data_IF_927486099261
#
_entry.id   IF_927486099261
#
_cell.length_a   1.000
_cell.length_b   1.000
_cell.length_c   1.000
_cell.angle_alpha   90.00
_cell.angle_beta   90.00
_cell.angle_gamma   90.00
#
_symmetry.space_group_name_H-M   'P 1'
#
loop_
_entity.id
_entity.type
_entity.pdbx_description
1 polymer ?
#
# COMPACT_ATOMS: atom_id res chain seq x y z
N UNK A 1 3.99 -21.58 5.76
CA UNK A 1 5.36 -21.97 5.85
C UNK A 1 6.53 -21.12 6.21
N UNK A 2 6.71 -19.83 6.03
CA UNK A 2 7.80 -18.63 6.20
C UNK A 2 7.60 -18.48 7.52
N UNK A 3 7.27 -18.99 8.78
CA UNK A 3 6.66 -18.49 9.84
C UNK A 3 7.51 -18.94 11.03
N UNK A 4 8.02 -18.26 12.11
CA UNK A 4 8.74 -19.37 12.78
C UNK A 4 9.84 -19.61 13.07
N UNK A 5 10.03 -20.03 13.85
CA UNK A 5 11.60 -20.56 14.80
C UNK A 5 12.12 -21.29 13.38
N UNK A 6 11.47 -22.69 13.09
CA UNK A 6 11.63 -23.95 12.37
C UNK A 6 12.32 -22.98 11.06
N UNK A 7 11.56 -22.21 10.48
CA UNK A 7 11.81 -21.75 9.43
C UNK A 7 13.37 -21.23 9.39
N UNK A 8 13.65 -20.62 11.07
CA UNK A 8 15.38 -19.60 10.34
C UNK A 8 15.99 -21.16 10.21
N UNK A 9 15.96 -22.20 11.24
CA UNK A 9 16.41 -23.28 11.44
C UNK A 9 16.70 -23.57 10.28
N UNK A 10 15.95 -23.89 9.32
CA UNK A 10 16.03 -25.06 8.18
C UNK A 10 16.33 -24.17 6.75
N UNK A 11 16.49 -22.43 6.93
CA UNK A 11 17.04 -21.94 6.16
C UNK A 11 18.78 -21.86 6.30
N UNK A 12 18.96 -21.67 7.29
CA UNK A 12 20.33 -21.64 7.86
C UNK A 12 21.28 -23.01 7.93
N UNK A 13 20.15 -24.52 7.80
CA UNK A 13 20.99 -25.37 6.99
C UNK A 13 21.05 -25.90 5.73
N UNK A 14 20.43 -25.07 5.11
CA UNK A 14 20.17 -25.09 3.63
C UNK A 14 20.91 -23.72 2.71
N UNK A 15 21.55 -22.67 3.51
CA UNK A 15 22.34 -21.64 2.93
C UNK A 15 23.60 -22.46 3.77
N UNK A 16 24.02 -23.08 4.75
CA UNK A 16 25.25 -23.47 4.53
C UNK A 16 25.46 -24.65 4.22
N UNK A 17 24.69 -25.16 3.75
CA UNK A 17 24.94 -26.65 2.30
C UNK A 17 25.35 -25.54 1.01
N UNK A 18 24.66 -25.10 0.67
CA UNK A 18 24.78 -24.11 -0.55
C UNK A 18 25.95 -23.29 -0.67
N UNK A 19 26.56 -22.55 0.45
CA UNK A 19 27.63 -21.72 0.69
C UNK A 19 29.08 -22.38 0.43
N UNK A 20 28.96 -23.78 1.28
CA UNK A 20 29.88 -24.82 0.87
C UNK A 20 29.95 -25.35 -0.08
N UNK A 21 29.11 -25.65 -1.11
CA UNK A 21 29.17 -25.94 -2.16
C UNK A 21 29.61 -24.91 -3.72
N UNK A 22 28.67 -24.12 -3.45
CA UNK A 22 28.78 -23.25 -4.23
C UNK A 22 28.74 -21.00 -3.73
N UNK A 23 29.53 -21.18 -3.11
CA UNK A 23 29.97 -19.54 -2.02
C UNK A 23 29.38 -18.36 -2.87
N UNK A 24 29.79 -18.44 -4.52
CA UNK A 24 28.91 -17.53 -5.45
C UNK A 24 27.95 -16.98 -4.87
N UNK A 25 26.80 -18.00 -4.86
CA UNK A 25 25.30 -18.24 -5.19
C UNK A 25 24.61 -17.08 -3.87
N UNK A 26 23.63 -16.30 -4.61
CA UNK A 26 23.08 -15.68 -3.53
C UNK A 26 21.68 -16.05 -2.81
N UNK A 27 22.24 -16.31 -1.89
CA UNK A 27 20.89 -16.95 -1.10
C UNK A 27 20.00 -15.90 -0.59
N UNK A 28 18.71 -16.23 -1.05
CA UNK A 28 17.79 -15.23 -0.66
C UNK A 28 16.38 -16.30 0.03
N UNK A 29 16.58 -14.77 1.62
CA UNK A 29 15.14 -15.50 2.15
C UNK A 29 13.58 -15.08 2.11
N UNK A 30 12.88 -15.91 2.31
CA UNK A 30 11.59 -15.84 1.86
C UNK A 30 10.74 -14.89 3.27
N UNK A 31 11.64 -14.59 4.10
CA UNK A 31 10.96 -14.08 5.50
C UNK A 31 12.27 -12.82 5.62
N UNK A 32 11.75 -11.95 6.42
CA UNK A 32 12.91 -11.51 7.46
C UNK A 32 13.32 -11.97 8.43
N UNK A 33 14.70 -12.49 8.36
CA UNK A 33 15.46 -13.10 8.97
C UNK A 33 15.30 -12.42 10.51
N UNK A 34 14.89 -12.61 11.96
CA UNK A 34 15.03 -11.62 12.97
C UNK A 34 16.34 -12.11 13.63
N UNK A 35 17.30 -10.84 14.69
CA UNK A 35 18.50 -11.04 15.21
C UNK A 35 19.01 -11.62 15.23
N UNK A 36 19.39 -13.43 14.63
CA UNK A 36 20.16 -14.25 14.69
C UNK A 36 21.27 -14.62 13.27
N UNK A 37 20.67 -14.07 12.17
CA UNK A 37 20.86 -14.20 10.72
C UNK A 37 20.42 -13.47 10.34
N UNK A 38 21.15 -13.21 9.18
CA UNK A 38 21.29 -12.23 7.89
C UNK A 38 20.87 -12.94 7.06
N UNK A 39 19.95 -13.12 5.92
CA UNK A 39 19.98 -13.42 4.52
C UNK A 39 20.59 -12.58 3.70
N UNK A 40 21.29 -12.58 2.53
CA UNK A 40 22.13 -11.54 1.77
C UNK A 40 21.01 -11.20 1.51
N UNK A 41 20.18 -11.31 0.81
CA UNK A 41 18.59 -10.49 0.53
C UNK A 41 17.38 -11.70 0.70
N UNK A 42 16.51 -10.64 0.95
CA UNK A 42 14.88 -10.99 1.40
C UNK A 42 14.30 -10.79 0.68
N UNK A 43 13.04 -12.21 0.46
CA UNK A 43 12.07 -11.77 -0.91
C UNK A 43 10.95 -10.98 0.04
N UNK A 44 10.57 -9.91 -0.92
CA UNK A 44 9.77 -9.12 -0.09
C UNK A 44 8.31 -8.89 -0.93
N UNK A 45 6.75 -9.15 -0.76
CA UNK A 45 6.01 -9.10 -1.60
C UNK A 45 4.61 -8.42 -1.17
N UNK A 46 4.68 -7.36 -2.62
CA UNK A 46 3.27 -6.68 -2.03
C UNK A 46 2.32 -6.42 -2.91
N UNK A 47 1.09 -6.72 -2.29
CA UNK A 47 -0.06 -7.20 -2.87
C UNK A 47 -1.14 -6.50 -2.25
N UNK A 48 -1.22 -4.97 -2.95
CA UNK A 48 -2.02 -4.05 -1.84
C UNK A 48 -2.68 -3.14 -3.05
N UNK A 49 -3.35 -2.06 -1.99
CA UNK A 49 -4.10 -0.89 -3.09
C UNK A 49 -3.31 0.12 -3.69
N UNK A 50 -3.96 1.22 -4.58
CA UNK A 50 -3.06 2.21 -5.11
C UNK A 50 -2.22 3.25 -4.05
N UNK A 51 -3.06 3.09 -3.30
CA UNK A 51 -2.72 4.18 -1.82
C UNK A 51 -1.73 3.72 -1.31
N UNK A 52 -1.07 2.16 -1.53
CA UNK A 52 -0.27 1.70 -0.85
C UNK A 52 1.31 2.09 -1.38
N UNK A 53 0.98 1.84 -2.80
CA UNK A 53 2.29 2.12 -4.10
C UNK A 53 2.24 3.78 -3.72
N UNK A 54 1.53 4.48 -4.00
CA UNK A 54 1.62 5.61 -4.20
C UNK A 54 2.25 6.54 -2.46
N UNK A 55 1.78 5.81 -1.14
CA UNK A 55 2.73 6.29 -0.20
C UNK A 55 3.79 5.56 0.19
N UNK A 56 4.16 4.56 -0.39
CA UNK A 56 5.36 4.02 -0.12
C UNK A 56 6.78 4.13 -1.19
N UNK A 57 6.52 5.41 -1.81
CA UNK A 57 7.37 5.57 -2.80
C UNK A 57 8.94 5.93 -2.06
N UNK A 58 8.92 6.02 -1.10
CA UNK A 58 9.99 6.28 -0.28
C UNK A 58 10.43 5.52 0.61
N UNK A 59 9.63 4.16 0.51
CA UNK A 59 9.64 3.40 1.49
C UNK A 59 11.56 2.86 1.81
N UNK A 60 12.08 2.37 0.74
CA UNK A 60 13.59 2.41 0.65
C UNK A 60 14.30 3.37 1.19
N UNK A 61 14.12 5.10 1.00
CA UNK A 61 15.24 5.58 1.84
C UNK A 61 15.61 5.23 2.78
N UNK A 62 16.94 5.97 3.27
CA UNK A 62 17.80 5.59 3.81
C UNK A 62 17.69 6.02 5.79
N UNK A 63 16.38 7.09 5.71
CA UNK A 63 15.79 7.59 6.26
C UNK A 63 14.34 6.19 7.26
N UNK A 64 14.37 5.54 6.41
CA UNK A 64 13.02 4.81 6.40
C UNK A 64 13.62 3.51 7.00
N UNK A 65 14.71 2.84 5.88
CA UNK A 65 14.76 1.65 5.72
C UNK A 65 16.46 1.68 5.87
N UNK A 66 17.05 0.79 6.76
CA UNK A 66 18.24 0.50 7.43
C UNK A 66 19.22 0.24 6.43
N UNK A 67 20.24 0.52 6.15
CA UNK A 67 21.36 0.14 5.12
C UNK A 67 22.63 -1.46 6.19
N UNK A 68 21.98 -1.25 7.13
CA UNK A 68 22.52 -2.60 7.98
C UNK A 68 21.49 -3.87 7.65
N UNK A 69 20.34 -3.55 6.91
CA UNK A 69 19.51 -4.47 6.77
C UNK A 69 19.81 -5.67 5.36
N UNK A 70 19.37 -6.69 5.35
CA UNK A 70 19.48 -7.58 4.25
C UNK A 70 18.87 -6.85 2.90
N UNK A 71 19.80 -7.00 1.60
CA UNK A 71 19.26 -6.13 0.27
C UNK A 71 17.50 -7.07 -0.01
N UNK A 72 17.14 -6.20 -0.94
CA UNK A 72 15.83 -6.87 -0.56
C UNK A 72 15.42 -7.26 -2.46
N UNK A 73 14.91 -8.81 -2.78
CA UNK A 73 14.02 -8.77 -3.64
C UNK A 73 12.62 -8.52 -3.57
N UNK A 74 12.05 -8.06 -4.54
CA UNK A 74 10.76 -7.49 -4.60
C UNK A 74 10.64 -9.02 -5.34
N UNK A 75 10.22 -9.56 -5.12
CA UNK A 75 9.68 -11.36 -5.18
C UNK A 75 8.36 -11.15 -6.29
N UNK A 76 7.45 -10.11 -5.92
CA UNK A 76 5.79 -10.49 -6.08
C UNK A 76 5.68 -8.90 -5.74
N UNK A 77 5.32 -7.98 -7.04
CA UNK A 77 4.68 -6.95 -6.51
C UNK A 77 2.97 -6.62 -7.69
N UNK A 78 1.88 -5.75 -7.24
CA UNK A 78 0.82 -5.87 -8.13
C UNK A 78 -0.11 -5.03 -7.08
N UNK A 79 -1.27 -4.17 -8.18
CA UNK A 79 -2.10 -3.41 -7.51
C UNK A 79 -3.17 -4.89 -7.90
N UNK A 80 -3.96 -5.10 -6.27
CA UNK A 80 -4.98 -6.10 -6.40
C UNK A 80 -6.65 -5.47 -6.06
N UNK A 81 -6.37 -4.14 -5.33
CA UNK A 81 -7.96 -3.63 -5.64
C UNK A 81 -8.62 -3.14 -6.50
N UNK A 82 -9.83 -4.15 -6.04
CA UNK A 82 -10.53 -3.93 -7.94
C UNK A 82 -11.53 -2.47 -7.19
N UNK A 83 -12.03 -2.01 -8.42
CA UNK A 83 -12.19 -1.81 -9.98
C UNK A 83 -10.77 -1.45 -10.27
N UNK A 84 -9.96 -1.20 -9.61
CA UNK A 84 -8.64 0.02 -10.18
C UNK A 84 -7.29 -1.08 -10.82
N UNK A 85 -7.69 -2.65 -10.08
CA UNK A 85 -6.42 -3.22 -10.70
C UNK A 85 -6.50 -3.70 -12.44
N UNK A 86 -4.88 -3.38 -12.56
CA UNK A 86 -5.26 -3.83 -14.16
C UNK A 86 -5.60 -2.19 -14.94
N UNK A 87 -5.52 -1.44 -14.72
CA UNK A 87 -5.82 0.26 -14.86
C UNK A 87 -4.89 0.95 -14.93
N UNK A 88 -4.68 1.65 -16.21
CA UNK A 88 -3.67 2.84 -15.99
C UNK A 88 -3.28 3.51 -14.39
N UNK A 89 -4.07 4.07 -13.70
CA UNK A 89 -4.49 4.50 -12.37
C UNK A 89 -3.56 3.44 -11.47
N UNK A 90 -3.22 2.21 -11.49
CA UNK A 90 -2.47 1.17 -10.93
C UNK A 90 -1.60 1.39 -11.55
N UNK A 91 -0.94 1.15 -12.79
CA UNK A 91 -0.10 1.34 -13.28
C UNK A 91 0.76 2.81 -12.86
N UNK A 92 0.14 4.01 -12.70
CA UNK A 92 1.00 5.11 -12.51
C UNK A 92 0.81 4.95 -10.77
N UNK A 93 0.00 4.12 -10.06
CA UNK A 93 0.86 4.51 -8.48
C UNK A 93 1.86 2.99 -8.40
N UNK A 94 1.91 2.03 -9.35
CA UNK A 94 2.97 1.46 -9.33
C UNK A 94 4.51 2.21 -10.45
N UNK A 95 4.08 2.89 -10.87
CA UNK A 95 5.39 3.53 -11.10
C UNK A 95 6.18 4.69 -9.87
N UNK A 96 5.33 5.21 -9.18
CA UNK A 96 5.95 6.13 -7.70
C UNK A 96 6.96 5.00 -7.49
N UNK A 97 6.44 3.81 -6.76
CA UNK A 97 6.61 3.19 -6.20
C UNK A 97 8.00 2.33 -6.62
N UNK A 98 7.94 1.76 -8.40
CA UNK A 98 9.37 1.72 -8.96
C UNK A 98 10.02 2.60 -8.57
N UNK A 99 10.21 3.91 -9.06
CA UNK A 99 10.53 5.06 -9.11
C UNK A 99 11.56 5.41 -7.81
N UNK A 100 10.82 5.16 -6.41
CA UNK A 100 10.80 4.93 -5.52
C UNK A 100 12.27 3.54 -5.20
N UNK A 101 11.93 2.45 -5.66
CA UNK A 101 13.05 1.05 -5.60
C UNK A 101 14.39 1.28 -6.24
N UNK A 102 13.94 1.88 -7.55
CA UNK A 102 15.35 2.33 -8.37
C UNK A 102 16.45 3.65 -7.90
N UNK A 103 15.66 4.68 -6.97
CA UNK A 103 16.50 5.68 -6.37
C UNK A 103 17.32 4.61 -4.97
N UNK A 104 16.91 3.50 -4.87
CA UNK A 104 17.63 3.14 -3.76
C UNK A 104 18.17 1.40 -4.12
N UNK A 105 18.94 1.39 -5.19
CA UNK A 105 19.88 0.15 -5.65
C UNK A 105 20.58 -0.41 -5.20
N UNK A 106 20.93 0.53 -4.07
CA UNK A 106 21.72 0.25 -2.92
C UNK A 106 21.22 -1.30 -1.42
N UNK A 107 20.09 -1.00 -2.25
CA UNK A 107 19.28 -1.82 -1.32
C UNK A 107 18.07 -2.80 -2.29
N UNK A 108 17.75 -2.50 -3.18
CA UNK A 108 16.68 -2.80 -3.78
C UNK A 108 17.46 -3.54 -5.07
N UNK A 109 17.64 -4.77 -4.87
CA UNK A 109 18.53 -5.41 -5.86
C UNK A 109 17.92 -6.01 -7.53
N UNK A 110 16.49 -6.59 -7.11
CA UNK A 110 15.73 -6.81 -8.22
C UNK A 110 14.30 -6.87 -7.83
N UNK A 111 13.65 -6.89 -8.99
CA UNK A 111 12.10 -7.07 -8.81
C UNK A 111 11.31 -7.65 -9.76
N UNK A 112 10.11 -8.34 -9.45
CA UNK A 112 9.38 -9.06 -10.73
C UNK A 112 7.68 -8.99 -9.99
N UNK A 113 7.44 -8.60 -11.12
CA UNK A 113 5.61 -8.15 -11.33
C UNK A 113 5.04 -9.32 -10.58
N UNK A 114 4.06 -9.93 -10.03
CA UNK A 114 3.53 -10.83 -10.13
C UNK A 114 1.59 -11.01 -10.28
N UNK A 115 0.39 -11.72 -10.51
CA UNK A 115 1.06 -12.93 -12.08
C UNK A 115 1.36 -12.10 -13.20
N UNK A 116 2.40 -12.78 -13.77
CA UNK A 116 3.00 -12.04 -15.35
C UNK A 116 1.54 -12.73 -16.51
N UNK A 117 1.46 -14.41 -16.16
CA UNK A 117 0.47 -14.79 -17.10
C UNK A 117 -0.62 -14.94 -16.24
N UNK A 118 -1.90 -14.42 -16.95
CA UNK A 118 -2.88 -14.82 -16.66
C UNK A 118 -4.39 -15.56 -17.94
N UNK A 119 -4.83 -17.07 -17.60
CA UNK A 119 -5.63 -17.17 -18.86
C UNK A 119 -6.77 -16.47 -18.48
N UNK A 120 -7.68 -15.95 -19.34
CA UNK A 120 -8.77 -15.67 -19.23
C UNK A 120 -10.15 -16.15 -18.79
N UNK A 121 -10.65 -15.91 -17.86
CA UNK A 121 -11.91 -16.95 -17.10
C UNK A 121 -11.91 -17.77 -16.02
N UNK A 122 -10.21 -17.78 -15.92
CA UNK A 122 -9.65 -18.64 -14.80
C UNK A 122 -8.52 -17.86 -14.14
N UNK A 123 -8.91 -16.72 -14.30
CA UNK A 123 -7.90 -15.45 -13.22
C UNK A 123 -7.93 -15.87 -11.63
N UNK A 124 -7.21 -16.13 -11.21
CA UNK A 124 -7.53 -15.50 -9.96
C UNK A 124 -7.79 -14.17 -9.78
N UNK A 125 -7.66 -13.85 -8.00
CA UNK A 125 -8.18 -12.13 -7.87
C UNK A 125 -7.33 -10.92 -8.08
N UNK A 126 -6.31 -11.52 -8.73
CA UNK A 126 -4.94 -10.64 -8.66
C UNK A 126 -5.09 -10.66 -10.54
N UNK A 127 -4.90 -9.29 -10.95
CA UNK A 127 -4.73 -8.72 -12.68
C UNK A 127 -3.36 -9.20 -13.12
N UNK A 128 -3.24 -10.19 -14.00
CA UNK A 128 -2.02 -9.88 -15.05
C UNK A 128 -1.27 -8.73 -15.74
N UNK A 129 -0.03 -9.43 -15.79
CA UNK A 129 0.41 -8.38 -16.98
C UNK A 129 -0.52 -8.51 -18.46
N UNK A 130 -0.26 -9.95 -18.73
CA UNK A 130 -0.45 -10.47 -19.68
C UNK A 130 -1.53 -11.49 -19.57
N UNK A 131 -3.07 -11.28 -19.77
CA UNK A 131 -3.99 -11.87 -19.99
C UNK A 131 -3.96 -13.09 -21.59
N UNK A 132 -4.61 -14.36 -21.25
CA UNK A 132 -4.51 -14.57 -22.98
C UNK A 132 -5.46 -16.10 -23.03
N UNK A 133 -5.91 -15.87 -23.55
CA UNK A 133 -6.49 -17.12 -24.17
C UNK A 133 -6.31 -18.24 -25.52
N UNK A 134 -7.30 -18.90 -25.86
CA UNK A 134 -6.56 -20.08 -27.15
C UNK A 134 -6.46 -19.10 -28.32
N UNK A 135 -6.65 -17.43 -28.25
CA UNK A 135 -6.88 -16.66 -29.63
C UNK A 135 -5.96 -15.98 -29.67
N UNK A 136 -5.93 -14.89 -28.18
CA UNK A 136 -5.28 -13.49 -28.53
C UNK A 136 -4.96 -13.71 -27.15
N UNK A 137 -4.23 -12.71 -27.14
CA UNK A 137 -3.22 -11.65 -25.96
C UNK A 137 -3.18 -10.34 -25.10
N UNK A 138 -3.59 -10.05 -24.51
CA UNK A 138 -3.90 -8.41 -24.22
C UNK A 138 -2.73 -8.18 -22.81
N UNK A 139 -2.42 -7.46 -23.31
CA UNK A 139 -1.66 -6.68 -22.22
C UNK A 139 -2.02 -5.66 -21.53
N UNK A 140 -1.59 -5.62 -19.91
CA UNK A 140 -2.20 -4.71 -19.11
C UNK A 140 -1.26 -2.68 -19.35
N UNK A 141 -1.90 -1.94 -18.81
CA UNK A 141 -0.92 -1.20 -18.30
C UNK A 141 0.31 -1.24 -17.74
N UNK A 142 0.00 -1.80 -16.82
CA UNK A 142 1.37 -2.65 -15.84
C UNK A 142 2.65 -2.71 -16.71
N UNK A 143 1.93 -3.76 -17.49
CA UNK A 143 3.27 -4.52 -18.82
C UNK A 143 3.72 -3.23 -19.14
N UNK A 144 3.01 -2.37 -20.00
CA UNK A 144 3.61 -1.09 -20.74
C UNK A 144 4.97 -0.33 -19.60
N UNK A 145 4.35 0.03 -18.45
CA UNK A 145 5.10 0.62 -17.65
C UNK A 145 6.19 -0.41 -16.93
N UNK A 146 6.20 -1.36 -17.05
CA UNK A 146 7.35 -2.31 -16.81
C UNK A 146 8.35 -2.56 -17.82
N UNK A 147 7.83 -2.33 -19.47
CA UNK A 147 8.68 -2.58 -20.58
C UNK A 147 9.30 -1.34 -20.59
N UNK A 148 8.66 -0.37 -19.82
CA UNK A 148 9.56 1.19 -20.07
C UNK A 148 10.90 1.35 -19.05
N UNK A 149 10.51 0.91 -17.79
CA UNK A 149 11.31 0.56 -16.56
C UNK A 149 12.40 -0.27 -17.25
N UNK A 150 11.95 -1.50 -18.08
CA UNK A 150 13.15 -2.45 -17.92
C UNK A 150 13.99 -2.27 -19.56
N UNK A 151 13.46 -1.66 -19.65
CA UNK A 151 14.29 -0.54 -21.43
C UNK A 151 15.14 -0.06 -21.56
N UNK A 152 14.63 0.80 -20.50
CA UNK A 152 15.49 2.58 -20.45
C UNK A 152 15.95 2.56 -19.20
N UNK A 153 16.80 1.54 -18.60
CA UNK A 153 17.41 1.69 -17.48
C UNK A 153 18.57 2.20 -18.17
N UNK A 154 18.94 3.45 -16.95
CA UNK A 154 20.53 3.63 -16.60
C UNK A 154 21.32 3.56 -15.81
N UNK A 155 22.97 3.44 -15.91
CA UNK A 155 23.91 3.05 -15.29
C UNK A 155 23.93 3.45 -14.08
N UNK A 156 23.68 5.17 -13.74
CA UNK A 156 23.72 5.75 -12.74
C UNK A 156 22.56 6.15 -12.30
N UNK A 157 21.87 6.71 -11.13
CA UNK A 157 21.14 7.49 -10.23
C UNK A 157 21.51 8.63 -10.04
N UNK A 158 21.23 9.24 -10.43
CA UNK A 158 21.17 11.10 -10.39
C UNK A 158 20.09 12.37 -9.82
N UNK A 159 21.21 12.56 -9.04
CA UNK A 159 20.01 13.43 -8.26
C UNK A 159 19.43 14.56 -8.67
N UNK A 160 17.56 14.25 -8.13
CA UNK A 160 16.77 14.97 -9.03
C UNK A 160 16.31 15.90 -8.52
N UNK A 161 15.96 16.90 -8.53
CA UNK A 161 15.20 17.83 -7.76
C UNK A 161 14.14 18.23 -8.55
N UNK A 162 12.79 17.60 -8.56
CA UNK A 162 11.70 18.36 -9.36
C UNK A 162 10.61 19.82 -8.48
N UNK A 163 11.18 20.72 -9.53
CA UNK A 163 10.62 21.70 -8.83
C UNK A 163 9.41 22.04 -9.83
N UNK A 164 7.52 21.77 -9.43
CA UNK A 164 6.53 22.17 -9.34
C UNK A 164 6.14 23.13 -9.42
N UNK A 165 6.23 24.16 -10.19
CA UNK A 165 5.54 25.48 -10.36
C UNK A 165 3.59 25.43 -10.26
N UNK A 166 3.19 24.13 -10.49
CA UNK A 166 1.83 24.03 -10.47
C UNK A 166 1.91 23.54 -8.84
N UNK A 167 0.56 25.23 -8.93
CA UNK A 167 0.49 25.26 -6.92
C UNK A 167 -0.51 23.24 -7.13
N UNK A 168 -0.01 22.84 -5.75
CA UNK A 168 -0.38 21.48 -5.69
C UNK A 168 -2.00 21.52 -5.66
N UNK A 169 -2.53 20.70 -6.74
CA UNK A 169 -3.96 20.70 -7.15
C UNK A 169 -4.88 20.34 -5.62
N UNK A 170 -5.78 21.52 -5.30
CA UNK A 170 -5.92 21.66 -3.77
C UNK A 170 -7.42 20.11 -4.28
N UNK A 171 -7.56 18.90 -3.26
CA UNK A 171 -8.62 18.64 -3.75
C UNK A 171 -9.31 18.70 -2.66
N UNK A 172 -10.18 19.47 -3.50
CA UNK A 172 -11.61 19.72 -2.69
C UNK A 172 -12.61 18.27 -1.59
N UNK A 173 -12.41 18.06 -1.00
CA UNK A 173 -13.46 16.86 -0.08
C UNK A 173 -13.77 17.19 1.11
N UNK A 174 -14.50 16.14 1.35
CA UNK A 174 -15.25 15.73 2.77
C UNK A 174 -14.79 15.40 3.85
N UNK A 175 -14.94 15.99 5.40
CA UNK A 175 -14.30 14.92 6.50
C UNK A 175 -15.21 13.51 6.31
N UNK A 176 -14.66 12.89 7.31
CA UNK A 176 -15.48 11.74 7.91
C UNK A 176 -14.85 10.88 8.64
N UNK A 177 -15.34 9.98 9.58
CA UNK A 177 -14.87 8.86 10.44
C UNK A 177 -15.48 7.53 9.76
N UNK A 178 -14.30 6.57 9.83
CA UNK A 178 -14.62 5.32 9.40
C UNK A 178 -14.16 4.38 10.93
N UNK A 179 -15.06 3.19 11.20
CA UNK A 179 -14.86 2.70 12.01
C UNK A 179 -15.38 1.32 12.09
N UNK A 180 -14.85 -0.24 12.78
CA UNK A 180 -15.06 -1.44 11.92
C UNK A 180 -16.20 -1.70 13.02
N UNK A 181 -16.79 -1.13 13.96
CA UNK A 181 -17.76 -1.28 15.40
C UNK A 181 -18.24 -0.38 15.64
N UNK A 182 -18.75 -0.28 16.74
CA UNK A 182 -19.82 0.66 17.22
C UNK A 182 -18.79 1.02 18.96
N UNK A 183 -17.82 1.19 18.99
CA UNK A 183 -16.64 1.03 20.23
C UNK A 183 -16.17 2.20 20.55
N UNK A 184 -16.86 3.44 19.98
CA UNK A 184 -16.25 4.91 20.16
C UNK A 184 -17.50 5.81 19.58
N UNK A 185 -17.87 6.88 20.37
CA UNK A 185 -18.32 8.07 20.28
C UNK A 185 -18.03 9.24 20.29
N UNK A 186 -18.61 9.85 19.35
CA UNK A 186 -17.88 11.35 18.93
C UNK A 186 -18.44 12.07 19.42
N UNK A 187 -18.17 13.35 20.18
CA UNK A 187 -18.62 14.77 20.84
C UNK A 187 -17.60 15.27 20.18
N UNK A 188 -18.34 16.88 20.02
CA UNK A 188 -18.35 18.31 19.74
C UNK A 188 -17.44 18.44 18.18
N UNK A 189 -17.85 17.38 17.47
CA UNK A 189 -17.28 17.46 16.23
C UNK A 189 -17.62 18.80 15.45
N UNK A 190 -16.60 19.04 15.14
CA UNK A 190 -16.93 20.61 14.33
C UNK A 190 -16.07 20.48 13.05
N UNK A 191 -16.55 21.30 12.07
CA UNK A 191 -15.68 22.07 11.01
C UNK A 191 -15.84 23.18 11.05
N UNK A 192 -14.36 23.75 10.93
CA UNK A 192 -14.22 25.28 10.96
C UNK A 192 -14.93 25.83 12.35
N UNK A 193 -15.11 25.11 13.35
CA UNK A 193 -15.54 25.20 14.59
C UNK A 193 -17.14 25.75 14.80
N UNK A 194 -18.04 24.95 13.54
CA UNK A 194 -19.19 25.07 13.45
C UNK A 194 -19.93 23.44 13.75
N UNK A 195 -20.59 23.30 14.88
CA UNK A 195 -21.08 22.01 15.14
C UNK A 195 -21.54 21.23 13.92
N UNK A 196 -21.21 19.58 13.27
CA UNK A 196 -21.53 18.80 12.64
C UNK A 196 -23.07 18.71 12.67
N UNK A 197 -24.22 18.67 11.81
CA UNK A 197 -25.00 18.51 11.86
C UNK A 197 -25.99 17.65 10.34
N UNK A 198 -25.45 17.64 9.71
CA UNK A 198 -25.73 17.02 7.97
C UNK A 198 -24.58 16.02 7.94
N UNK A 199 -25.24 15.13 7.51
CA UNK A 199 -23.75 14.13 7.40
C UNK A 199 -24.80 13.13 6.52
N UNK A 200 -23.54 12.32 5.66
CA UNK A 200 -23.71 11.14 4.84
C UNK A 200 -23.46 10.06 5.21
N UNK A 201 -24.29 8.87 5.20
CA UNK A 201 -23.51 7.73 5.84
C UNK A 201 -23.64 6.89 4.30
N UNK A 202 -22.15 6.49 4.78
CA UNK A 202 -21.50 5.69 3.36
C UNK A 202 -21.63 4.04 4.02
N UNK A 203 -21.93 3.87 5.07
CA UNK A 203 -21.66 2.15 5.87
C UNK A 203 -22.15 2.53 7.44
N UNK A 204 -23.01 1.14 7.18
CA UNK A 204 -23.44 0.91 8.87
C UNK A 204 -24.52 1.94 8.98
N UNK A 205 -25.13 2.29 10.49
CA UNK A 205 -25.66 2.95 10.69
C UNK A 205 -25.40 4.07 11.86
N UNK A 206 -25.49 5.30 11.28
CA UNK A 206 -25.59 6.54 12.58
C UNK A 206 -26.32 7.14 13.18
N UNK A 207 -26.24 7.88 14.43
CA UNK A 207 -27.24 8.67 14.65
C UNK A 207 -26.83 10.29 15.04
N UNK A 208 -27.62 11.00 14.92
CA UNK A 208 -26.83 12.31 15.06
C UNK A 208 -28.14 12.69 16.11
N UNK A 209 -27.32 12.87 17.35
CA UNK A 209 -28.64 12.86 18.54
C UNK A 209 -29.21 14.51 18.90
N UNK A 210 -27.70 15.06 18.47
CA UNK A 210 -27.50 16.63 18.67
C UNK A 210 -25.95 16.90 17.80
N UNK A 211 -26.57 18.38 17.20
CA UNK A 211 -25.27 18.89 16.38
C UNK A 211 -23.90 18.73 17.24
N UNK A 212 -23.10 17.83 16.23
CA UNK A 212 -21.33 17.86 16.69
C UNK A 212 -21.74 16.49 17.44
N UNK A 213 -22.58 15.80 17.65
CA UNK A 213 -22.36 14.39 18.19
C UNK A 213 -22.83 13.02 17.47
N UNK A 214 -21.93 12.64 17.25
CA UNK A 214 -21.94 11.39 16.24
C UNK A 214 -22.23 9.70 16.63
N UNK A 215 -23.14 9.25 16.77
CA UNK A 215 -23.15 7.52 17.54
C UNK A 215 -23.14 6.65 16.43
N UNK A 216 -22.43 5.62 16.35
CA UNK A 216 -22.60 4.20 15.51
C UNK A 216 -23.84 3.58 16.30
N UNK A 217 -24.48 2.89 15.31
CA UNK A 217 -25.61 1.89 15.48
C UNK A 217 -25.22 0.59 15.53
N UNK A 218 -24.78 0.48 14.27
CA UNK A 218 -24.11 -1.11 13.71
C UNK A 218 -23.09 -1.64 14.47
N UNK A 219 -22.93 -2.77 15.05
CA UNK A 219 -21.28 -3.36 14.94
C UNK A 219 -20.60 -4.03 13.92
N UNK A 220 -20.76 -3.48 12.79
CA UNK A 220 -19.76 -3.95 11.63
C UNK A 220 -19.22 -2.70 11.05
N UNK A 221 -18.83 -2.55 9.95
CA UNK A 221 -18.11 -1.24 9.35
C UNK A 221 -19.17 -0.22 9.17
N UNK A 222 -18.40 1.10 9.68
CA UNK A 222 -19.20 2.13 9.54
C UNK A 222 -18.52 3.44 9.31
N UNK A 223 -19.23 3.82 8.09
CA UNK A 223 -18.45 4.90 7.43
C UNK A 223 -19.51 6.29 6.86
N UNK A 224 -18.93 7.55 7.94
CA UNK A 224 -19.90 8.50 7.77
C UNK A 224 -18.86 9.88 6.95
N UNK A 225 -19.72 10.38 6.21
CA UNK A 225 -19.09 11.72 5.54
C UNK A 225 -19.90 13.04 6.25
N UNK A 226 -18.70 14.23 6.29
CA UNK A 226 -19.42 15.41 6.71
C UNK A 226 -19.08 16.23 6.18
N UNK A 227 -19.52 17.81 6.05
CA UNK A 227 -19.06 18.87 5.14
C UNK A 227 -19.01 19.20 3.56
N UNK A 228 -18.53 20.02 3.36
CA UNK A 228 -19.04 20.40 1.75
C UNK A 228 -17.85 19.81 1.03
N UNK A 229 -18.20 19.24 -0.13
CA UNK A 229 -17.37 18.74 -1.03
C UNK A 229 -16.52 19.38 -1.93
N UNK A 230 -17.06 20.77 -2.38
CA UNK A 230 -16.10 21.53 -2.67
C UNK A 230 -14.90 22.11 -2.01
N UNK A 231 -14.84 22.41 -0.31
CA UNK A 231 -14.01 22.59 0.45
C UNK A 231 -12.79 21.85 0.47
N UNK A 232 -11.71 22.49 0.54
CA UNK A 232 -10.09 22.35 0.11
C UNK A 232 -9.13 22.61 1.54
N UNK A 233 -9.57 22.99 2.17
CA UNK A 233 -8.95 23.48 3.64
C UNK A 233 -9.90 24.04 4.84
N UNK A 234 -10.03 22.58 5.71
CA UNK A 234 -11.14 22.79 6.64
C UNK A 234 -9.77 22.49 7.95
N UNK A 235 -10.78 23.01 9.29
CA UNK A 235 -10.34 22.77 10.55
C UNK A 235 -11.22 21.53 11.10
N UNK A 236 -10.79 20.41 11.22
CA UNK A 236 -11.88 19.37 11.85
C UNK A 236 -11.50 18.87 13.70
N UNK A 237 -12.31 19.32 14.19
CA UNK A 237 -12.14 19.22 15.58
C UNK A 237 -13.07 18.20 15.80
N UNK A 238 -12.86 17.14 16.88
CA UNK A 238 -13.88 15.95 17.64
C UNK A 238 -12.92 15.45 18.90
N UNK A 239 -14.08 15.39 20.19
CA UNK A 239 -13.69 14.75 21.26
C UNK A 239 -13.80 13.30 21.05
N UNK A 240 -13.06 12.59 20.90
CA UNK A 240 -13.68 10.87 21.07
C UNK A 240 -13.22 9.87 21.88
N UNK A 241 -14.37 9.14 22.70
CA UNK A 241 -14.51 8.20 23.74
C UNK A 241 -14.93 6.85 23.16
N UNK A 242 -14.14 5.74 23.94
CA UNK A 242 -13.85 4.89 23.51
C UNK A 242 -15.08 4.64 24.35
N UNK A 243 -16.16 3.44 23.67
CA UNK A 243 -17.34 2.97 24.68
C UNK A 243 -17.09 1.55 24.60
N UNK A 244 -16.46 0.98 24.52
CA UNK A 244 -16.02 -0.90 24.38
C UNK A 244 -15.33 -1.32 23.73
N UNK A 245 -14.66 -2.81 23.68
CA UNK A 245 -13.92 -3.20 22.59
C UNK A 245 -12.59 -2.65 22.40
N UNK A 246 -12.06 -3.36 21.39
CA UNK A 246 -10.81 -2.89 20.48
C UNK A 246 -10.93 -2.31 19.25
N UNK A 247 -11.61 -2.04 19.02
CA UNK A 247 -12.13 -1.25 17.42
C UNK A 247 -11.00 -0.45 16.91
N UNK A 248 -10.54 -0.09 16.25
CA UNK A 248 -9.96 0.67 15.05
C UNK A 248 -10.79 1.88 14.71
N UNK A 249 -10.05 3.07 14.66
CA UNK A 249 -10.73 4.44 14.05
C UNK A 249 -10.04 4.67 13.34
N UNK A 250 -10.30 5.46 12.02
CA UNK A 250 -9.71 6.17 10.87
C UNK A 250 -10.29 7.44 10.52
N UNK A 251 -9.41 8.21 10.83
CA UNK A 251 -9.87 9.59 9.84
C UNK A 251 -10.15 9.80 8.77
N UNK A 252 -11.03 10.24 7.81
CA UNK A 252 -10.89 10.58 6.28
C UNK A 252 -11.41 11.34 5.67
N UNK A 253 -10.66 12.01 4.57
CA UNK A 253 -10.50 12.98 3.75
C UNK A 253 -10.64 12.78 2.36
N UNK A 254 -11.90 13.09 2.01
CA UNK A 254 -12.05 12.66 0.44
C UNK A 254 -12.90 13.49 0.07
#
# INVERSE_FOLDING_TARGET
>A
ENYGGEYFRRFELFRKAIKEAYPEITVISSSPLTKRGRSEWVDSHYYAGENFFLSNSGRFNSDRYSRRSSAVFIGEFGTTERPLAGTLRAAVAEACFLVGAEENPDMVRRLAYAPVLGNAGFENQRHPLISFNTHQAVVSPSYHLLKMFTRHRGDEVLKTIVDTYEKPQVRTGRAGVEMFDNSYEFKDVRIDGVPVSDISVMSGGWKVPEAGTLVPEANRWNQVLFGDSTSYAYEYTATVRRTKGSGQIQLRLR
#
